data_IF_356124869706
#
_entry.id   IF_356124869706
#
_cell.length_a   1.000
_cell.length_b   1.000
_cell.length_c   1.000
_cell.angle_alpha   90.00
_cell.angle_beta   90.00
_cell.angle_gamma   90.00
#
_symmetry.space_group_name_H-M   'P 1'
#
loop_
_entity.id
_entity.type
_entity.pdbx_description
1 polymer ?
#
# COMPACT_ATOMS: atom_id res chain seq x y z
N UNK A 1 -30.93 -16.91 23.79
CA UNK A 1 -31.17 -18.14 23.53
C UNK A 1 -29.41 -18.92 23.46
N UNK A 2 -29.49 -19.79 23.85
CA UNK A 2 -27.92 -20.39 24.49
C UNK A 2 -27.87 -21.31 23.26
N UNK A 3 -26.54 -21.38 22.65
CA UNK A 3 -26.23 -22.00 21.35
C UNK A 3 -25.32 -23.27 21.94
N UNK A 4 -26.15 -24.39 21.81
CA UNK A 4 -25.91 -25.81 22.09
C UNK A 4 -25.12 -26.80 20.97
N UNK A 5 -23.31 -26.75 21.94
CA UNK A 5 -22.58 -27.52 20.49
C UNK A 5 -22.70 -29.04 20.48
N UNK A 6 -24.14 -29.28 20.80
CA UNK A 6 -23.93 -30.99 20.66
C UNK A 6 -25.22 -31.13 19.70
N UNK A 7 -25.75 -30.61 18.79
CA UNK A 7 -26.46 -30.92 17.54
C UNK A 7 -25.78 -31.33 16.65
N UNK A 8 -24.60 -30.84 16.42
CA UNK A 8 -23.74 -31.02 15.08
C UNK A 8 -23.53 -32.76 14.84
N UNK A 9 -23.76 -33.68 16.25
CA UNK A 9 -23.29 -34.97 16.16
C UNK A 9 -23.98 -36.23 14.83
N UNK A 10 -25.32 -35.85 14.26
CA UNK A 10 -26.43 -36.57 14.05
C UNK A 10 -27.24 -36.47 12.91
N UNK A 11 -26.43 -36.20 11.52
CA UNK A 11 -26.75 -36.37 10.35
C UNK A 11 -25.39 -36.42 8.98
N UNK A 12 -25.30 -37.55 8.85
CA UNK A 12 -24.56 -37.68 7.47
C UNK A 12 -26.09 -37.45 6.57
N UNK A 13 -25.39 -36.50 5.58
CA UNK A 13 -25.89 -35.57 4.04
C UNK A 13 -25.54 -36.92 3.12
N UNK A 14 -26.37 -37.55 2.08
CA UNK A 14 -25.75 -38.34 1.01
C UNK A 14 -25.06 -37.82 -0.01
N UNK A 15 -23.85 -37.06 0.10
CA UNK A 15 -23.10 -36.07 -0.64
C UNK A 15 -21.79 -36.94 -1.15
N UNK A 16 -21.57 -38.07 -2.16
CA UNK A 16 -20.72 -38.31 -2.69
C UNK A 16 -19.39 -39.07 -2.04
N UNK A 17 -19.31 -39.96 -1.27
CA UNK A 17 -18.60 -40.70 -0.93
C UNK A 17 -17.39 -40.90 -1.27
N UNK A 18 -16.14 -39.81 -0.97
CA UNK A 18 -14.71 -40.11 -1.70
C UNK A 18 -14.44 -41.05 -1.21
N UNK A 19 -13.66 -42.17 -2.62
CA UNK A 19 -13.19 -43.43 -2.25
C UNK A 19 -11.95 -43.21 -1.86
N UNK A 20 -11.70 -43.46 -0.28
CA UNK A 20 -10.61 -43.82 0.42
C UNK A 20 -10.78 -43.79 1.56
N UNK A 21 -11.16 -44.68 2.74
CA UNK A 21 -11.95 -44.69 3.55
C UNK A 21 -10.25 -43.85 4.72
N UNK A 22 -10.51 -43.20 5.39
CA UNK A 22 -9.27 -42.05 5.80
C UNK A 22 -8.42 -43.43 6.48
N UNK A 23 -8.91 -44.35 7.90
CA UNK A 23 -8.19 -45.26 8.38
C UNK A 23 -7.13 -46.06 7.26
N UNK A 24 -8.00 -46.47 5.68
CA UNK A 24 -6.82 -46.42 5.03
C UNK A 24 -5.91 -45.95 4.56
N UNK A 25 -5.78 -44.53 4.42
CA UNK A 25 -5.01 -43.59 3.74
C UNK A 25 -3.98 -43.59 5.36
N UNK A 26 -4.12 -43.76 6.55
CA UNK A 26 -3.44 -44.01 7.70
C UNK A 26 -2.75 -45.10 7.61
N UNK A 27 -3.06 -46.12 7.17
CA UNK A 27 -2.89 -47.43 7.12
C UNK A 27 -1.58 -46.91 6.37
N UNK A 28 -2.04 -46.64 5.23
CA UNK A 28 -1.14 -46.38 3.82
C UNK A 28 -0.28 -45.89 4.57
N UNK A 29 0.02 -44.68 5.02
CA UNK A 29 0.94 -43.81 5.09
C UNK A 29 1.94 -44.20 6.47
N UNK A 30 1.56 -44.78 7.84
CA UNK A 30 2.39 -45.77 8.41
C UNK A 30 2.93 -46.79 8.00
N UNK A 31 2.48 -47.77 6.85
CA UNK A 31 3.17 -48.90 5.93
C UNK A 31 4.55 -47.69 5.27
N UNK A 32 4.26 -47.13 4.61
CA UNK A 32 4.95 -46.51 3.89
C UNK A 32 6.23 -45.95 4.74
N UNK A 33 5.72 -45.44 5.98
CA UNK A 33 6.85 -45.07 6.74
C UNK A 33 7.53 -45.58 7.89
N UNK A 34 7.12 -47.45 7.80
CA UNK A 34 7.96 -48.02 7.95
C UNK A 34 9.28 -48.56 6.72
N UNK A 35 8.61 -48.70 5.46
CA UNK A 35 9.37 -49.42 4.58
C UNK A 35 10.50 -48.03 4.61
N UNK A 36 9.82 -47.19 4.73
CA UNK A 36 11.36 -45.93 4.72
C UNK A 36 11.97 -46.06 5.70
N UNK A 37 12.21 -46.12 6.99
CA UNK A 37 12.96 -46.70 8.09
C UNK A 37 13.37 -47.76 8.03
N UNK A 38 13.11 -49.11 6.92
CA UNK A 38 14.10 -50.13 6.87
C UNK A 38 14.51 -50.00 5.95
N UNK A 39 14.77 -48.94 4.63
CA UNK A 39 15.42 -48.76 3.86
C UNK A 39 16.36 -47.93 4.28
N UNK A 40 16.29 -47.14 5.17
CA UNK A 40 17.43 -46.35 5.86
C UNK A 40 18.08 -46.93 6.83
N UNK A 41 17.47 -48.08 7.39
CA UNK A 41 18.41 -49.23 8.31
C UNK A 41 19.26 -50.22 6.99
N UNK A 42 18.78 -50.51 6.05
CA UNK A 42 19.57 -51.19 5.18
C UNK A 42 20.42 -51.07 4.44
N UNK A 43 20.05 -49.26 4.31
CA UNK A 43 21.08 -48.35 3.66
C UNK A 43 22.22 -48.44 4.96
N UNK A 44 22.32 -48.08 6.05
CA UNK A 44 23.11 -47.63 7.02
C UNK A 44 24.07 -48.76 6.84
N UNK A 45 23.48 -50.30 6.97
CA UNK A 45 23.83 -51.98 7.67
C UNK A 45 24.83 -51.67 6.40
N UNK A 46 24.57 -51.51 5.14
CA UNK A 46 25.64 -51.29 3.87
C UNK A 46 26.54 -50.51 4.01
N UNK A 47 26.87 -49.37 4.41
CA UNK A 47 27.70 -48.48 5.13
C UNK A 47 28.56 -48.99 5.79
N UNK A 48 28.17 -49.68 7.04
CA UNK A 48 28.77 -50.04 7.76
C UNK A 48 29.47 -51.44 7.21
N UNK A 49 29.20 -52.26 6.46
CA UNK A 49 29.48 -53.49 5.77
C UNK A 49 30.42 -53.17 4.91
N UNK A 50 31.14 -51.97 4.32
CA UNK A 50 31.43 -51.19 3.44
C UNK A 50 32.69 -50.93 3.89
N UNK A 51 33.00 -50.74 5.20
CA UNK A 51 33.94 -50.36 6.68
C UNK A 51 34.34 -51.38 6.90
N UNK A 52 33.54 -52.34 7.05
CA UNK A 52 34.01 -53.91 7.59
C UNK A 52 34.94 -54.56 6.87
N UNK A 53 34.49 -54.81 5.62
CA UNK A 53 35.24 -55.23 4.52
C UNK A 53 36.41 -54.68 4.34
N UNK A 54 37.68 -54.75 5.02
CA UNK A 54 39.15 -54.53 5.28
C UNK A 54 40.02 -54.21 3.47
N UNK A 55 39.38 -54.23 2.40
CA UNK A 55 39.99 -53.78 1.67
C UNK A 55 40.20 -52.37 1.95
N UNK A 56 41.96 -51.97 2.03
CA UNK A 56 42.43 -50.56 2.44
C UNK A 56 42.71 -50.12 1.01
N UNK A 57 42.24 -48.81 0.45
CA UNK A 57 42.14 -48.52 -0.67
C UNK A 57 43.76 -48.38 -0.91
N UNK A 58 44.93 -49.11 -1.30
CA UNK A 58 45.65 -48.82 -2.13
C UNK A 58 46.48 -47.90 -2.45
N UNK A 59 46.66 -46.68 -1.68
CA UNK A 59 47.18 -45.48 -1.94
C UNK A 59 47.74 -45.62 -3.58
N UNK A 60 47.12 -44.65 -4.65
CA UNK A 60 47.72 -44.47 -5.69
C UNK A 60 48.56 -42.95 -5.03
N UNK A 61 49.83 -42.66 -5.76
CA UNK A 61 50.83 -41.77 -5.23
C UNK A 61 50.31 -40.46 -5.59
N UNK A 62 50.71 -39.25 -4.53
CA UNK A 62 50.16 -38.17 -4.89
C UNK A 62 50.83 -37.94 -5.84
N UNK A 63 50.14 -37.59 -7.33
CA UNK A 63 50.57 -36.80 -8.41
C UNK A 63 49.24 -36.36 -8.81
N UNK A 64 47.90 -35.82 -8.55
CA UNK A 64 46.67 -35.17 -9.17
C UNK A 64 45.71 -35.74 -8.45
N UNK A 65 45.31 -34.43 -8.20
CA UNK A 65 43.98 -34.15 -6.95
C UNK A 65 42.67 -35.28 -7.68
N UNK A 66 42.14 -35.24 -6.78
CA UNK A 66 40.85 -36.23 -7.17
C UNK A 66 40.03 -35.51 -8.03
N UNK A 67 39.98 -36.05 -9.54
CA UNK A 67 39.40 -35.86 -10.66
C UNK A 67 37.83 -35.12 -10.75
N UNK A 68 37.88 -33.83 -10.49
CA UNK A 68 36.85 -33.07 -10.57
C UNK A 68 35.14 -34.07 -11.02
N UNK A 69 34.25 -34.15 -10.01
CA UNK A 69 33.11 -34.91 -10.60
C UNK A 69 32.42 -33.93 -11.65
N UNK A 70 32.53 -32.53 -11.54
CA UNK A 70 31.83 -31.77 -12.56
C UNK A 70 32.70 -30.76 -14.15
N UNK A 71 33.11 -31.51 -15.04
CA UNK A 71 34.37 -31.19 -15.97
C UNK A 71 33.77 -29.26 -16.49
N UNK A 72 34.41 -28.65 -16.92
CA UNK A 72 33.60 -28.05 -18.11
C UNK A 72 33.26 -28.73 -19.51
N UNK A 73 33.78 -30.08 -20.14
CA UNK A 73 33.47 -30.28 -21.49
C UNK A 73 31.95 -30.96 -20.69
N UNK A 74 31.63 -31.46 -19.58
CA UNK A 74 30.57 -32.43 -19.06
C UNK A 74 29.52 -30.79 -19.26
N UNK A 75 29.93 -29.92 -18.39
CA UNK A 75 28.65 -29.20 -18.45
C UNK A 75 28.35 -28.63 -19.80
N UNK A 76 29.17 -28.53 -21.13
CA UNK A 76 28.70 -28.28 -22.31
C UNK A 76 28.30 -29.26 -22.97
N UNK A 77 28.30 -30.42 -22.80
CA UNK A 77 27.44 -31.57 -22.97
C UNK A 77 26.09 -31.62 -23.02
N UNK A 78 25.75 -31.05 -21.51
CA UNK A 78 24.57 -31.03 -20.60
C UNK A 78 23.84 -29.99 -21.88
N UNK A 79 24.56 -28.97 -21.91
CA UNK A 79 23.84 -27.98 -22.72
C UNK A 79 23.36 -28.00 -24.10
N UNK A 80 24.34 -28.80 -24.60
CA UNK A 80 24.09 -29.09 -26.12
C UNK A 80 22.84 -30.01 -25.94
N UNK A 81 22.53 -30.81 -25.49
CA UNK A 81 22.05 -32.25 -25.07
C UNK A 81 20.65 -31.65 -24.34
N UNK A 82 20.43 -30.07 -23.65
CA UNK A 82 19.03 -29.73 -23.33
C UNK A 82 18.93 -28.57 -24.59
N UNK A 83 19.66 -28.06 -25.15
CA UNK A 83 19.22 -27.43 -26.44
C UNK A 83 18.96 -27.84 -27.49
N UNK A 84 18.99 -29.17 -27.78
CA UNK A 84 18.30 -29.82 -28.69
C UNK A 84 16.49 -30.07 -28.52
N UNK A 85 16.40 -29.49 -27.16
CA UNK A 85 15.06 -29.86 -27.04
C UNK A 85 14.03 -28.65 -28.02
N UNK A 86 12.87 -29.34 -28.80
CA UNK A 86 12.13 -28.36 -29.15
C UNK A 86 11.50 -27.15 -28.45
N UNK A 87 11.27 -27.26 -27.27
CA UNK A 87 11.15 -26.11 -26.99
C UNK A 87 12.60 -25.05 -26.19
N UNK A 88 13.88 -25.28 -26.15
CA UNK A 88 14.75 -24.57 -26.11
C UNK A 88 14.67 -22.74 -26.67
N UNK A 89 13.84 -22.77 -27.54
CA UNK A 89 13.65 -21.52 -27.79
C UNK A 89 12.88 -20.54 -26.88
N UNK A 90 11.86 -21.26 -25.99
CA UNK A 90 10.55 -20.78 -24.98
C UNK A 90 11.58 -20.31 -23.82
N UNK A 91 12.94 -21.09 -23.44
CA UNK A 91 13.35 -21.04 -22.81
C UNK A 91 14.38 -19.25 -22.64
N UNK A 92 13.83 -19.07 -21.88
CA UNK A 92 14.54 -17.11 -21.68
C UNK A 92 15.26 -17.43 -20.35
N UNK A 93 16.21 -16.69 -20.94
CA UNK A 93 17.37 -15.92 -19.83
C UNK A 93 17.03 -15.31 -18.78
N UNK A 94 15.83 -14.66 -18.86
CA UNK A 94 15.06 -13.06 -18.04
C UNK A 94 16.09 -12.65 -17.32
N UNK A 95 15.09 -12.08 -16.06
CA UNK A 95 15.83 -11.37 -15.32
C UNK A 95 15.02 -11.29 -13.87
N UNK A 96 16.30 -11.16 -13.11
CA UNK A 96 16.24 -11.33 -11.48
C UNK A 96 15.78 -10.16 -10.97
N UNK A 97 15.72 -8.70 -11.54
CA UNK A 97 16.06 -7.48 -10.78
C UNK A 97 14.99 -7.19 -10.02
N UNK A 98 15.12 -6.91 -8.77
CA UNK A 98 14.02 -6.23 -8.11
C UNK A 98 13.76 -4.61 -8.20
N UNK A 99 12.69 -3.82 -9.27
CA UNK A 99 12.46 -3.16 -9.55
C UNK A 99 11.92 -2.20 -8.09
N UNK A 100 12.12 -0.95 -7.51
CA UNK A 100 11.74 -0.50 -5.98
C UNK A 100 10.11 -0.53 -6.17
N UNK A 101 8.90 -1.20 -7.18
CA UNK A 101 8.04 -1.08 -7.13
C UNK A 101 7.63 -2.20 -7.67
N UNK A 102 8.24 -3.29 -7.97
CA UNK A 102 7.71 -4.71 -8.63
C UNK A 102 9.17 -5.52 -8.88
N UNK A 103 8.34 -6.63 -8.52
CA UNK A 103 9.35 -7.84 -8.55
C UNK A 103 9.32 -8.71 -9.77
N UNK A 104 10.43 -8.53 -10.82
CA UNK A 104 10.78 -9.12 -12.54
C UNK A 104 11.42 -10.50 -12.18
N UNK A 105 10.76 -11.30 -11.57
CA UNK A 105 11.43 -12.50 -11.92
C UNK A 105 11.05 -13.10 -12.80
N UNK A 106 11.56 -13.09 -14.20
CA UNK A 106 11.20 -14.21 -15.33
C UNK A 106 12.55 -15.09 -15.73
N UNK A 107 12.28 -16.15 -16.78
CA UNK A 107 13.01 -17.03 -17.18
C UNK A 107 14.21 -17.48 -16.08
N UNK A 108 15.28 -18.26 -16.75
CA UNK A 108 15.92 -18.97 -15.32
C UNK A 108 16.79 -17.77 -14.66
N UNK A 109 17.42 -16.49 -14.93
CA UNK A 109 17.84 -15.91 -13.53
C UNK A 109 16.50 -15.66 -12.45
N UNK A 110 15.29 -15.72 -12.76
CA UNK A 110 14.41 -15.72 -12.10
C UNK A 110 14.60 -16.83 -11.27
N UNK A 111 14.06 -17.87 -11.71
CA UNK A 111 14.11 -19.36 -11.03
C UNK A 111 15.24 -19.33 -10.17
N UNK A 112 16.59 -19.36 -10.60
CA UNK A 112 17.59 -19.36 -9.77
C UNK A 112 17.44 -18.88 -8.52
N UNK A 113 17.19 -17.37 -8.26
CA UNK A 113 16.88 -16.11 -7.57
C UNK A 113 15.68 -16.68 -7.00
N UNK A 114 14.13 -17.17 -7.50
CA UNK A 114 13.25 -17.63 -6.44
C UNK A 114 13.81 -18.77 -5.25
N UNK A 115 14.38 -19.95 -6.26
CA UNK A 115 14.66 -21.22 -5.22
C UNK A 115 16.19 -20.80 -4.10
N UNK A 116 17.03 -19.83 -4.89
CA UNK A 116 17.71 -19.46 -3.48
C UNK A 116 17.42 -18.69 -2.36
N UNK A 117 15.90 -17.97 -2.55
CA UNK A 117 15.24 -17.08 -1.37
C UNK A 117 14.70 -18.17 -0.94
N UNK A 118 13.58 -19.40 -1.64
CA UNK A 118 13.44 -20.37 -0.40
C UNK A 118 14.35 -21.46 0.30
N UNK A 119 15.60 -20.93 -0.04
CA UNK A 119 16.73 -22.23 0.71
C UNK A 119 16.37 -21.85 2.00
N UNK A 120 17.29 -22.88 2.02
CA UNK A 120 17.99 -22.66 4.26
C UNK A 120 18.92 -21.18 4.78
N UNK A 121 19.41 -21.05 3.54
CA UNK A 121 20.36 -19.79 3.71
C UNK A 121 20.03 -18.86 2.96
N UNK A 122 18.68 -17.66 2.83
CA UNK A 122 18.79 -17.20 2.11
C UNK A 122 19.87 -16.21 1.16
N UNK A 123 20.66 -15.95 2.13
CA UNK A 123 22.36 -14.98 1.51
C UNK A 123 22.99 -15.85 1.59
N UNK A 124 23.27 -17.24 1.21
CA UNK A 124 23.86 -18.17 0.88
C UNK A 124 23.83 -18.10 -0.85
N UNK A 125 25.12 -17.92 -1.49
CA UNK A 125 25.06 -18.62 -2.91
C UNK A 125 24.49 -19.85 -3.24
N UNK A 126 24.10 -20.45 -4.13
CA UNK A 126 23.92 -21.70 -4.81
C UNK A 126 24.97 -22.79 -4.61
N UNK A 127 26.04 -21.97 -4.60
CA UNK A 127 27.84 -23.32 -4.94
C UNK A 127 27.63 -23.06 -3.21
N UNK A 128 27.68 -22.10 -2.34
CA UNK A 128 27.67 -22.18 -0.84
C UNK A 128 26.68 -23.77 -0.06
N UNK A 129 25.46 -23.97 -0.98
CA UNK A 129 24.50 -24.49 -0.90
C UNK A 129 25.07 -25.96 -0.80
N UNK A 130 25.18 -26.08 -2.26
CA UNK A 130 25.69 -27.31 -2.80
C UNK A 130 26.78 -28.10 -1.92
N UNK A 131 27.45 -26.92 -1.65
CA UNK A 131 28.84 -27.60 -0.45
C UNK A 131 28.74 -27.86 0.44
N UNK A 132 27.79 -27.20 0.90
CA UNK A 132 27.00 -27.79 2.51
C UNK A 132 26.54 -29.22 2.53
N UNK A 133 26.14 -29.38 1.33
CA UNK A 133 24.83 -30.61 1.20
C UNK A 133 26.44 -31.63 0.74
N UNK A 134 27.10 -31.87 -0.10
CA UNK A 134 28.35 -32.73 -0.73
C UNK A 134 29.04 -31.63 -1.02
N UNK A 135 30.35 -31.73 -0.11
CA UNK A 135 31.77 -31.04 0.12
C UNK A 135 31.97 -30.90 -1.43
N UNK A 136 32.57 -29.60 -1.68
CA UNK A 136 33.47 -30.36 -3.08
C UNK A 136 32.63 -29.66 -4.54
N UNK A 137 31.45 -29.94 -4.10
CA UNK A 137 30.05 -29.90 -5.67
C UNK A 137 30.13 -28.50 -6.27
N UNK A 138 29.86 -27.70 -5.05
CA UNK A 138 29.97 -26.24 -5.48
C UNK A 138 30.78 -25.53 -5.75
N UNK A 139 32.23 -25.72 -5.47
CA UNK A 139 33.39 -25.35 -5.84
C UNK A 139 33.44 -25.61 -7.22
N UNK A 140 33.33 -27.12 -7.20
CA UNK A 140 33.34 -28.04 -9.18
C UNK A 140 32.41 -27.46 -10.05
N UNK A 141 31.40 -26.80 -9.81
CA UNK A 141 30.06 -26.41 -10.64
C UNK A 141 30.56 -24.84 -10.62
N UNK A 142 30.92 -24.36 -9.64
CA UNK A 142 31.53 -22.86 -9.93
C UNK A 142 32.52 -23.16 -10.84
N UNK A 143 34.05 -23.92 -11.06
CA UNK A 143 34.68 -23.60 -11.60
C UNK A 143 34.69 -24.26 -13.26
N UNK A 144 33.31 -25.40 -13.38
CA UNK A 144 32.86 -25.81 -14.61
C UNK A 144 31.97 -24.35 -15.11
N UNK A 145 32.11 -23.73 -14.46
CA UNK A 145 30.68 -22.92 -15.17
C UNK A 145 31.63 -21.54 -15.48
N UNK A 146 32.53 -21.61 -15.37
CA UNK A 146 33.58 -19.94 -15.55
C UNK A 146 33.36 -19.54 -17.01
N UNK A 147 33.28 -18.48 -17.15
CA UNK A 147 33.57 -17.73 -18.24
C UNK A 147 32.34 -17.29 -18.61
N UNK A 148 31.31 -17.07 -19.97
CA UNK A 148 31.07 -16.32 -20.48
C UNK A 148 29.46 -17.18 -19.55
N UNK A 149 28.35 -16.30 -19.27
CA UNK A 149 27.07 -16.66 -19.17
C UNK A 149 26.03 -17.10 -20.30
N UNK A 150 26.27 -18.01 -20.70
CA UNK A 150 25.26 -18.52 -21.79
C UNK A 150 24.15 -19.02 -21.48
N UNK A 151 22.81 -19.10 -22.51
CA UNK A 151 21.67 -19.76 -21.87
C UNK A 151 21.82 -21.07 -21.59
N UNK A 152 22.79 -21.83 -22.36
CA UNK A 152 22.79 -23.36 -21.67
C UNK A 152 23.78 -23.32 -20.22
N UNK A 153 24.78 -22.54 -19.86
CA UNK A 153 25.09 -22.89 -18.63
C UNK A 153 24.49 -22.33 -17.48
N UNK A 154 23.51 -21.38 -17.85
CA UNK A 154 22.24 -20.79 -17.02
C UNK A 154 21.40 -21.73 -16.43
N UNK A 155 20.79 -22.77 -17.81
CA UNK A 155 20.29 -23.83 -17.99
C UNK A 155 20.60 -24.54 -16.76
N UNK A 156 21.74 -25.15 -16.78
CA UNK A 156 22.88 -26.25 -16.38
C UNK A 156 22.53 -25.76 -14.76
N UNK A 157 22.77 -24.53 -14.32
CA UNK A 157 22.96 -23.73 -13.09
C UNK A 157 21.05 -23.97 -13.13
N UNK A 158 20.09 -23.47 -13.04
CA UNK A 158 19.53 -23.67 -13.14
C UNK A 158 18.57 -24.99 -12.80
N UNK A 159 18.90 -26.19 -13.14
CA UNK A 159 19.01 -27.61 -12.87
C UNK A 159 19.65 -28.14 -11.73
N UNK A 160 20.82 -27.80 -10.91
CA UNK A 160 21.91 -27.55 -9.86
C UNK A 160 20.75 -27.18 -9.50
N UNK A 161 20.14 -25.56 -9.37
CA UNK A 161 19.17 -25.34 -8.33
C UNK A 161 17.92 -26.06 -7.76
N UNK A 162 17.44 -26.71 -8.84
CA UNK A 162 16.24 -27.53 -8.75
C UNK A 162 17.00 -28.58 -7.84
N UNK A 163 17.58 -29.27 -8.21
CA UNK A 163 17.55 -31.21 -8.03
C UNK A 163 19.04 -31.12 -7.45
N UNK A 164 19.80 -29.86 -6.86
CA UNK A 164 20.48 -30.10 -5.80
C UNK A 164 21.50 -31.03 -6.29
N UNK A 165 22.19 -31.80 -5.63
CA UNK A 165 22.69 -33.13 -5.69
C UNK A 165 22.52 -34.23 -6.61
N UNK A 166 21.28 -34.14 -6.51
CA UNK A 166 20.94 -34.88 -8.23
C UNK A 166 20.90 -34.69 -9.54
N UNK A 167 21.26 -33.08 -9.54
CA UNK A 167 21.77 -32.38 -11.17
C UNK A 167 22.20 -33.14 -11.60
N UNK A 168 23.18 -33.64 -11.64
CA UNK A 168 24.32 -34.18 -12.59
C UNK A 168 23.42 -36.15 -13.10
N UNK A 169 22.87 -36.90 -12.39
CA UNK A 169 22.21 -38.14 -12.71
C UNK A 169 20.58 -37.45 -13.92
N UNK A 170 20.02 -36.32 -13.30
CA UNK A 170 19.22 -36.33 -14.45
C UNK A 170 19.37 -35.35 -15.69
N UNK A 171 20.79 -34.71 -15.63
CA UNK A 171 21.50 -34.38 -16.70
C UNK A 171 21.80 -35.25 -17.93
N UNK A 172 22.25 -36.65 -16.80
CA UNK A 172 22.64 -37.15 -17.83
C UNK A 172 21.90 -38.44 -18.21
N UNK A 173 20.88 -39.00 -17.44
CA UNK A 173 19.59 -39.72 -17.97
C UNK A 173 18.63 -38.92 -18.58
N UNK A 174 18.10 -37.57 -18.71
CA UNK A 174 16.69 -37.46 -19.18
C UNK A 174 17.03 -35.58 -19.55
N UNK A 175 18.34 -35.01 -20.00
CA UNK A 175 17.83 -33.95 -20.20
C UNK A 175 17.06 -33.05 -20.78
N UNK A 176 16.48 -33.40 -21.57
CA UNK A 176 14.79 -32.78 -22.28
C UNK A 176 14.04 -32.59 -21.15
N UNK A 177 13.61 -33.70 -20.39
CA UNK A 177 12.96 -33.79 -19.18
C UNK A 177 12.91 -32.64 -17.95
N UNK A 178 14.61 -32.25 -17.94
CA UNK A 178 15.05 -30.91 -17.47
C UNK A 178 14.49 -30.01 -17.75
N UNK A 179 14.96 -29.72 -19.33
CA UNK A 179 14.18 -28.43 -19.83
C UNK A 179 12.49 -28.17 -19.18
N UNK A 180 11.75 -29.26 -20.05
CA UNK A 180 10.02 -29.17 -19.50
C UNK A 180 10.02 -28.32 -18.02
N UNK A 181 10.56 -29.20 -17.39
CA UNK A 181 10.38 -28.78 -15.59
C UNK A 181 11.10 -27.66 -15.69
N UNK A 182 11.97 -27.16 -15.88
CA UNK A 182 12.37 -25.95 -16.11
C UNK A 182 11.59 -24.49 -16.61
N UNK A 183 10.96 -25.09 -17.73
CA UNK A 183 9.83 -24.27 -18.34
C UNK A 183 8.81 -24.19 -17.48
N UNK A 184 8.09 -25.46 -17.03
CA UNK A 184 6.76 -25.52 -16.06
C UNK A 184 7.08 -24.59 -15.07
N UNK A 185 7.96 -24.95 -14.51
CA UNK A 185 8.54 -23.95 -13.24
C UNK A 185 8.69 -22.16 -13.30
N UNK A 186 9.29 -22.00 -14.94
CA UNK A 186 9.51 -20.83 -15.07
C UNK A 186 8.05 -20.32 -15.18
N UNK A 187 7.14 -21.02 -16.06
CA UNK A 187 5.89 -20.43 -15.95
C UNK A 187 5.07 -20.32 -14.81
N UNK A 188 5.07 -21.20 -14.16
CA UNK A 188 4.65 -21.18 -12.56
C UNK A 188 4.95 -19.89 -11.67
N UNK A 189 6.10 -19.57 -11.63
CA UNK A 189 6.74 -17.83 -11.48
C UNK A 189 6.25 -17.14 -12.11
N UNK A 190 6.27 -16.79 -13.44
CA UNK A 190 5.64 -15.94 -13.96
C UNK A 190 4.48 -16.09 -13.64
N UNK A 191 3.51 -16.87 -13.38
CA UNK A 191 2.00 -16.76 -12.83
C UNK A 191 1.65 -15.83 -11.99
N UNK A 192 2.30 -16.57 -10.49
CA UNK A 192 2.24 -16.37 -9.69
C UNK A 192 3.01 -14.66 -9.24
N UNK A 193 3.60 -14.29 -9.99
CA UNK A 193 4.44 -13.43 -10.04
C UNK A 193 3.09 -11.79 -10.72
N UNK A 194 2.82 -12.36 -11.71
CA UNK A 194 1.59 -11.30 -12.52
C UNK A 194 0.08 -11.41 -11.25
N UNK A 195 -0.17 -12.34 -10.92
CA UNK A 195 -1.26 -12.33 -9.80
C UNK A 195 -0.93 -11.66 -8.50
N UNK A 196 0.39 -11.12 -8.40
CA UNK A 196 0.79 -10.87 -7.18
C UNK A 196 0.92 -9.25 -7.41
N UNK A 197 1.50 -8.53 -8.90
CA UNK A 197 1.06 -7.84 -9.16
C UNK A 197 -0.29 -7.02 -9.31
N UNK A 198 -1.24 -7.53 -9.75
CA UNK A 198 -2.97 -7.30 -10.21
C UNK A 198 -3.34 -7.43 -8.40
N UNK A 199 -2.63 -8.23 -7.63
CA UNK A 199 -3.47 -8.03 -5.78
C UNK A 199 -2.77 -6.54 -5.70
N UNK A 200 -1.42 -6.11 -5.68
CA UNK A 200 -0.74 -4.98 -5.34
C UNK A 200 -1.77 -3.60 -5.93
N UNK A 201 -1.69 -3.86 -7.18
CA UNK A 201 -2.67 -2.96 -8.42
C UNK A 201 -3.44 -2.58 -7.60
N UNK A 202 -4.60 -3.40 -7.53
CA UNK A 202 -6.24 -3.48 -7.16
C UNK A 202 -6.28 -2.90 -5.43
N UNK A 203 -5.40 -3.25 -4.64
CA UNK A 203 -4.92 -2.53 -3.11
C UNK A 203 -4.68 -1.16 -3.56
N UNK A 204 -3.72 -0.59 -4.22
CA UNK A 204 -3.47 0.71 -4.72
C UNK A 204 -4.50 1.56 -5.05
N UNK A 205 -5.17 1.11 -5.78
CA UNK A 205 -6.95 1.92 -6.78
C UNK A 205 -7.78 1.46 -5.40
N UNK A 206 -7.83 0.52 -4.70
CA UNK A 206 -8.89 0.93 -3.47
C UNK A 206 -8.07 1.83 -2.64
N UNK A 207 -6.88 1.96 -2.13
CA UNK A 207 -6.66 2.87 -1.37
C UNK A 207 -6.52 4.55 -1.98
N UNK A 208 -6.31 4.56 -3.41
CA UNK A 208 -6.83 5.66 -3.89
C UNK A 208 -8.60 6.30 -3.76
N UNK A 209 -9.00 5.51 -4.47
CA UNK A 209 -10.15 5.88 -4.28
C UNK A 209 -10.81 5.91 -2.63
N UNK A 210 -10.51 5.39 -2.05
CA UNK A 210 -10.58 5.49 -0.38
C UNK A 210 -9.75 7.11 0.34
N UNK A 211 -9.32 7.29 -0.36
CA UNK A 211 -8.39 8.11 -0.35
C UNK A 211 -9.16 9.95 -0.74
N UNK A 212 -9.64 9.51 -2.53
CA UNK A 212 -10.62 10.69 -3.14
C UNK A 212 -11.72 10.48 -2.34
N UNK A 213 -12.69 9.58 -2.07
CA UNK A 213 -13.53 9.87 -1.12
C UNK A 213 -13.49 10.78 0.29
N UNK A 214 -12.63 10.41 1.46
CA UNK A 214 -12.08 11.04 2.14
C UNK A 214 -12.10 12.34 2.24
N UNK A 215 -11.53 12.99 1.04
CA UNK A 215 -11.10 14.14 0.78
C UNK A 215 -12.28 14.60 -0.02
N UNK A 216 -13.31 14.35 -0.29
CA UNK A 216 -14.55 14.50 -1.30
C UNK A 216 -15.82 14.71 -0.13
N UNK A 217 -15.93 13.57 0.97
CA UNK A 217 -16.28 13.82 2.20
C UNK A 217 -15.80 15.20 3.31
N UNK A 218 -14.58 15.75 3.68
CA UNK A 218 -13.63 16.15 4.07
C UNK A 218 -14.63 17.55 3.38
N UNK A 219 -14.23 17.99 2.00
CA UNK A 219 -14.92 19.03 0.86
C UNK A 219 -16.22 19.12 1.24
N UNK A 220 -16.82 18.29 1.46
CA UNK A 220 -18.48 18.42 1.77
C UNK A 220 -18.76 19.33 3.67
N UNK A 221 -18.60 18.41 4.26
CA UNK A 221 -18.31 18.82 5.64
C UNK A 221 -17.78 20.06 5.74
N UNK A 222 -16.88 20.59 5.02
CA UNK A 222 -16.06 21.92 5.01
C UNK A 222 -16.88 23.05 4.54
N UNK A 223 -18.10 22.44 3.62
CA UNK A 223 -18.55 23.19 2.67
C UNK A 223 -20.58 23.71 3.47
N UNK A 224 -20.53 22.36 4.46
CA UNK A 224 -21.88 22.18 5.16
C UNK A 224 -21.42 23.21 6.45
N UNK A 225 -20.01 23.28 6.87
CA UNK A 225 -20.14 23.81 7.88
C UNK A 225 -20.05 25.32 7.84
N UNK A 226 -19.13 25.83 6.70
CA UNK A 226 -19.83 27.48 6.22
C UNK A 226 -20.79 27.68 6.01
N UNK A 227 -21.76 26.86 5.23
CA UNK A 227 -22.90 27.62 5.11
C UNK A 227 -23.39 27.57 6.43
N UNK A 228 -23.61 26.49 7.74
CA UNK A 228 -23.88 27.01 8.91
C UNK A 228 -23.07 28.27 9.67
N UNK A 229 -22.25 28.62 9.13
CA UNK A 229 -21.83 29.89 9.98
C UNK A 229 -21.96 30.75 9.47
N UNK A 230 -22.03 30.69 8.10
CA UNK A 230 -22.81 32.21 7.34
C UNK A 230 -24.29 32.36 8.07
N UNK A 231 -25.41 30.85 7.83
CA UNK A 231 -26.35 31.47 8.48
C UNK A 231 -26.52 32.00 9.79
N UNK A 232 -25.75 31.55 10.95
CA UNK A 232 -25.85 32.04 12.14
C UNK A 232 -25.46 32.91 12.45
N UNK A 233 -24.26 33.69 11.43
CA UNK A 233 -23.73 35.13 11.40
C UNK A 233 -24.56 35.89 10.93
N UNK A 234 -25.82 35.41 9.92
CA UNK A 234 -26.94 36.32 9.51
C UNK A 234 -28.38 36.25 10.66
N UNK A 235 -28.40 35.34 11.66
CA UNK A 235 -29.53 35.12 12.51
C UNK A 235 -28.89 36.12 13.58
N UNK A 236 -27.75 36.20 13.95
CA UNK A 236 -27.14 37.20 15.09
C UNK A 236 -27.60 38.53 14.09
N UNK A 237 -27.05 39.11 13.21
CA UNK A 237 -27.48 40.53 13.03
C UNK A 237 -28.74 40.55 12.80
N UNK A 238 -29.63 39.59 12.11
CA UNK A 238 -30.69 40.76 12.45
C UNK A 238 -31.84 40.43 13.82
N UNK A 239 -30.77 39.54 14.89
CA UNK A 239 -31.83 39.62 15.92
C UNK A 239 -31.34 41.37 16.48
N UNK A 240 -29.83 41.19 16.27
CA UNK A 240 -29.36 42.74 16.36
C UNK A 240 -29.99 44.07 15.94
N UNK A 241 -30.12 43.61 14.13
CA UNK A 241 -30.94 44.99 13.81
C UNK A 241 -32.91 44.94 14.45
N UNK A 242 -32.95 43.67 14.74
CA UNK A 242 -34.30 43.34 16.00
C UNK A 242 -34.08 44.57 17.19
N UNK A 243 -33.21 44.31 17.38
CA UNK A 243 -33.15 44.80 19.04
C UNK A 243 -32.54 46.40 19.16
N UNK A 244 -31.60 46.11 18.14
CA UNK A 244 -32.03 48.16 17.61
C UNK A 244 -32.99 48.57 17.04
N UNK A 245 -34.38 48.00 16.66
CA UNK A 245 -35.31 49.10 16.13
C UNK A 245 -35.98 49.76 17.44
N UNK A 246 -35.55 50.80 16.97
CA UNK A 246 -36.13 52.19 18.18
C UNK A 246 -37.31 51.53 18.46
N UNK A 247 -37.91 51.41 20.08
CA UNK A 247 -39.39 51.67 20.21
C UNK A 247 -40.11 52.78 19.57
N UNK A 248 -41.19 52.53 18.92
CA UNK A 248 -42.12 53.37 18.38
C UNK A 248 -41.94 54.78 19.52
N UNK A 249 -42.55 54.26 20.74
CA UNK A 249 -42.69 55.50 21.81
C UNK A 249 -41.26 57.07 21.59
N UNK A 250 -39.98 56.13 21.02
CA UNK A 250 -38.91 57.27 21.19
C UNK A 250 -38.70 57.71 19.68
N UNK A 251 -39.41 57.04 18.91
CA UNK A 251 -39.95 57.98 17.53
C UNK A 251 -40.64 59.45 17.91
N UNK A 252 -42.19 59.08 18.54
CA UNK A 252 -42.64 59.93 18.95
C UNK A 252 -42.36 60.94 19.90
N UNK A 253 -41.29 60.52 20.92
CA UNK A 253 -40.61 61.47 21.43
C UNK A 253 -39.96 62.20 20.93
N UNK A 254 -39.10 62.06 19.83
CA UNK A 254 -38.16 63.12 19.07
C UNK A 254 -39.20 63.88 18.07
N UNK A 255 -40.29 63.36 17.50
CA UNK A 255 -40.78 63.88 16.67
C UNK A 255 -41.74 65.46 17.41
N UNK A 256 -41.48 64.88 18.93
CA UNK A 256 -42.09 66.01 19.89
C UNK A 256 -41.07 67.04 20.06
N UNK A 257 -39.87 66.75 20.22
CA UNK A 257 -38.92 67.65 20.29
C UNK A 257 -38.60 68.68 19.35
N UNK A 258 -38.65 67.57 17.93
CA UNK A 258 -38.03 68.34 16.37
C UNK A 258 -39.55 69.52 16.65
N UNK A 259 -40.46 69.09 16.63
CA UNK A 259 -41.42 70.48 16.98
C UNK A 259 -41.47 71.10 18.09
N UNK A 260 -41.54 71.02 19.10
CA UNK A 260 -40.58 71.95 19.84
C UNK A 260 -39.73 73.13 19.75
N UNK A 261 -38.53 72.38 18.95
CA UNK A 261 -37.33 72.86 18.22
C UNK A 261 -37.97 74.05 17.30
N UNK A 262 -38.43 73.52 16.48
CA UNK A 262 -38.81 74.30 15.46
C UNK A 262 -39.92 75.56 15.71
N UNK A 263 -40.93 75.13 16.57
CA UNK A 263 -41.57 76.33 17.65
C UNK A 263 -41.05 77.47 18.45
N UNK A 264 -39.66 77.05 18.52
CA UNK A 264 -38.48 78.04 19.19
C UNK A 264 -37.75 78.59 18.39
N UNK A 265 -37.90 77.90 16.98
CA UNK A 265 -37.14 79.17 16.12
C UNK A 265 -38.99 79.56 15.11
N UNK A 266 -39.19 79.60 15.82
CA UNK A 266 -41.11 80.23 14.59
C UNK A 266 -41.09 79.54 13.42
N UNK A 267 -40.63 78.08 13.34
CA UNK A 267 -41.02 77.71 12.10
C UNK A 267 -41.91 76.95 12.00
N UNK A 268 -42.70 76.69 11.12
CA UNK A 268 -43.80 75.49 10.53
C UNK A 268 -43.11 74.27 10.52
N UNK A 269 -43.51 73.28 11.09
CA UNK A 269 -43.89 71.45 10.88
C UNK A 269 -43.05 71.36 9.08
N UNK A 270 -42.13 71.04 8.75
CA UNK A 270 -41.78 70.75 7.56
C UNK A 270 -41.03 72.01 6.65
N UNK A 271 -40.49 72.84 7.32
CA UNK A 271 -39.70 74.22 6.99
C UNK A 271 -38.16 73.25 6.44
N UNK A 272 -37.96 73.91 5.21
CA UNK A 272 -36.65 73.34 4.36
C UNK A 272 -35.54 73.75 5.25
N UNK A 273 -34.55 72.72 5.27
CA UNK A 273 -33.41 72.65 5.63
C UNK A 273 -32.71 74.47 6.39
N UNK A 274 -32.94 74.79 4.76
CA UNK A 274 -32.37 76.48 4.65
C UNK A 274 -33.59 77.28 5.48
N UNK A 275 -34.69 77.29 5.73
CA UNK A 275 -35.33 78.25 6.26
C UNK A 275 -35.05 77.85 7.51
N UNK A 276 -34.52 76.77 8.64
CA UNK A 276 -33.53 76.78 10.03
C UNK A 276 -32.65 77.45 9.82
N UNK A 277 -31.89 77.50 8.99
CA UNK A 277 -30.43 77.89 9.10
C UNK A 277 -31.02 79.36 8.75
N UNK A 278 -32.01 80.06 8.31
CA UNK A 278 -32.33 81.62 8.24
C UNK A 278 -32.49 81.97 9.37
N UNK A 279 -33.45 81.37 10.27
CA UNK A 279 -34.07 81.94 10.83
C UNK A 279 -33.20 81.57 12.65
N UNK A 280 -32.63 80.89 12.50
CA UNK A 280 -31.49 81.07 13.37
C UNK A 280 -30.54 81.84 13.07
N UNK A 281 -29.97 82.34 12.46
CA UNK A 281 -29.13 83.29 11.65
C UNK A 281 -29.68 84.22 12.35
N UNK A 282 -30.97 84.86 11.99
CA UNK A 282 -31.78 86.00 12.81
C UNK A 282 -31.95 86.22 14.10
N UNK A 283 -32.12 84.96 14.69
CA UNK A 283 -32.76 84.47 16.35
C UNK A 283 -30.87 84.84 16.98
N UNK A 284 -29.62 84.37 16.23
CA UNK A 284 -28.75 84.56 16.95
C UNK A 284 -28.27 85.92 16.77
N UNK A 285 -28.36 87.25 15.85
CA UNK A 285 -28.22 88.45 15.54
C UNK A 285 -28.88 89.07 16.83
N UNK A 286 -29.91 88.73 16.97
CA UNK A 286 -31.05 89.35 18.36
C UNK A 286 -30.45 88.74 19.71
N UNK A 287 -29.87 87.95 19.82
CA UNK A 287 -29.54 87.15 21.13
C UNK A 287 -28.16 87.28 21.55
N UNK A 288 -27.49 87.50 20.93
CA UNK A 288 -26.11 87.13 20.70
C UNK A 288 -25.65 88.13 22.55
N UNK A 289 -24.55 87.22 23.24
CA UNK A 289 -24.04 87.61 24.26
C UNK A 289 -23.53 89.30 24.14
N UNK A 290 -23.01 89.06 22.87
CA UNK A 290 -22.11 90.41 22.91
C UNK A 290 -22.21 91.47 22.54
N UNK A 291 -24.35 91.42 22.29
CA UNK A 291 -24.60 92.76 21.99
C UNK A 291 -25.95 93.05 23.34
N UNK A 292 -25.67 91.87 24.34
CA UNK A 292 -26.46 92.71 25.57
C UNK A 292 -27.61 91.43 25.62
N UNK A 293 -27.81 90.27 24.84
CA UNK A 293 -28.39 88.82 24.81
C UNK A 293 -28.71 88.11 25.63
N UNK A 294 -29.33 87.61 25.95
CA UNK A 294 -29.57 86.29 27.00
C UNK A 294 -28.64 85.50 26.87
N UNK A 295 -27.49 84.70 27.28
CA UNK A 295 -26.63 83.15 26.92
C UNK A 295 -27.02 82.81 26.80
N UNK A 296 -28.26 82.34 27.82
CA UNK A 296 -29.61 80.90 27.84
C UNK A 296 -30.64 80.73 27.15
N UNK A 297 -30.56 82.15 26.20
CA UNK A 297 -31.61 81.99 25.25
C UNK A 297 -30.77 81.53 23.78
N UNK A 298 -29.51 81.95 23.87
CA UNK A 298 -28.60 81.66 22.69
C UNK A 298 -28.35 80.32 23.04
N UNK A 299 -28.34 79.71 24.14
CA UNK A 299 -27.81 78.29 23.95
C UNK A 299 -29.42 76.98 23.45
N UNK A 300 -30.13 77.83 24.12
CA UNK A 300 -31.77 76.65 23.72
C UNK A 300 -31.38 76.87 22.35
N UNK A 301 -31.44 77.96 21.53
CA UNK A 301 -31.63 78.48 19.95
C UNK A 301 -31.12 77.76 19.25
N UNK A 302 -29.61 77.64 20.23
CA UNK A 302 -28.27 76.66 19.42
C UNK A 302 -28.46 75.11 19.14
N UNK A 303 -29.22 74.55 20.64
CA UNK A 303 -28.98 73.50 20.56
C UNK A 303 -30.82 72.68 19.66
N UNK A 304 -31.70 73.86 19.58
CA UNK A 304 -32.92 73.36 18.50
C UNK A 304 -32.60 73.54 17.08
N UNK A 305 -32.03 74.54 16.48
CA UNK A 305 -30.63 74.01 15.31
C UNK A 305 -29.98 72.85 15.12
N UNK A 306 -29.39 72.62 16.17
CA UNK A 306 -28.28 71.56 15.91
C UNK A 306 -29.49 69.94 16.43
N UNK A 307 -30.68 69.89 16.72
CA UNK A 307 -31.53 68.48 16.56
C UNK A 307 -31.98 68.78 14.95
N UNK A 308 -32.56 70.12 14.74
CA UNK A 308 -33.12 69.72 13.70
C UNK A 308 -31.89 69.53 12.28
N UNK A 309 -30.79 69.41 12.32
CA UNK A 309 -29.87 69.39 11.23
C UNK A 309 -28.81 67.95 11.35
N UNK A 310 -28.84 67.64 12.52
CA UNK A 310 -28.56 65.99 12.63
C UNK A 310 -29.41 65.20 12.19
#
# INVERSE_FOLDING_TARGET
MGFDPRSWARTPSPGRQVTCNIDSLLAENEALRQEVLQLRQQLAQLQTRGFRSGVKPSRPEETTGPSPRITVEQVRRWGEAMADHPRWSALRVGTSLRQPDTLVFSGLRGLIEERRRHGQAPRADLEQELNRRSPGLGTELRQALRGPQSKARLAVKAAFALYSVRAPEWLNEAPMRVVDDLLDRITRLEAAARTEQQAQQHTQRQRQEDKQEQTRRQKQNARQQQTQTKQKQQRHQEEQRQTHRPPAENRVGMDRQRAEALDLLGLRWGASREAVKQAHRRLVKTHHPDRGGNAASFQRIHAAYQLLIA
#
